data_IF_350449854554
#
_entry.id   IF_350449854554
#
_cell.length_a   1.000
_cell.length_b   1.000
_cell.length_c   1.000
_cell.angle_alpha   90.00
_cell.angle_beta   90.00
_cell.angle_gamma   90.00
#
_symmetry.space_group_name_H-M   'P 1'
#
loop_
_entity.id
_entity.type
_entity.pdbx_description
1 polymer ?
#
# COMPACT_ATOMS: atom_id res chain seq x y z
N UNK A 1 -3.30 -18.34 11.29
CA UNK A 1 -2.64 -17.14 12.31
C UNK A 1 -0.81 -17.14 12.44
N UNK A 2 -0.77 -18.06 13.59
CA UNK A 2 0.64 -18.51 14.31
C UNK A 2 1.04 -18.51 13.27
N UNK A 3 1.47 -19.49 12.53
CA UNK A 3 2.24 -20.59 11.74
C UNK A 3 2.55 -18.88 10.95
N UNK A 4 1.97 -17.99 10.34
CA UNK A 4 2.83 -17.11 9.25
C UNK A 4 3.25 -16.15 10.25
N UNK A 5 3.08 -16.09 11.27
CA UNK A 5 3.67 -15.25 12.23
C UNK A 5 4.77 -15.50 12.55
N UNK A 6 5.36 -16.93 12.61
CA UNK A 6 6.61 -17.70 12.89
C UNK A 6 7.12 -17.25 11.79
N UNK A 7 6.68 -17.85 10.62
CA UNK A 7 7.78 -17.61 9.56
C UNK A 7 8.06 -15.74 9.13
N UNK A 8 7.19 -14.76 9.13
CA UNK A 8 7.54 -13.69 9.41
C UNK A 8 8.37 -12.60 10.43
N UNK A 9 8.66 -13.59 11.34
CA UNK A 9 9.64 -13.35 12.79
C UNK A 9 10.75 -14.14 12.24
N UNK A 10 10.86 -15.32 11.70
CA UNK A 10 12.19 -15.73 10.52
C UNK A 10 12.96 -14.98 10.11
N UNK A 11 11.88 -14.13 8.88
CA UNK A 11 12.20 -13.43 7.49
C UNK A 11 12.91 -12.25 8.44
N UNK A 12 12.47 -11.61 9.29
CA UNK A 12 13.02 -10.70 10.20
C UNK A 12 13.92 -10.62 10.84
N UNK A 13 14.24 -11.82 11.76
CA UNK A 13 15.56 -12.33 12.35
C UNK A 13 16.83 -12.44 11.13
N UNK A 14 16.30 -13.27 10.16
CA UNK A 14 17.17 -14.02 9.19
C UNK A 14 18.14 -12.69 8.04
N UNK A 15 16.88 -11.76 7.92
CA UNK A 15 17.12 -10.68 6.76
C UNK A 15 17.28 -9.30 7.59
N UNK A 16 17.10 -8.85 8.72
CA UNK A 16 17.15 -7.58 9.54
C UNK A 16 15.84 -6.30 8.77
N UNK A 17 15.10 -6.98 8.37
CA UNK A 17 14.38 -5.97 7.59
C UNK A 17 13.21 -5.95 8.52
N UNK A 18 12.25 -4.91 8.51
CA UNK A 18 10.80 -4.72 8.87
C UNK A 18 9.98 -5.42 8.29
N UNK A 19 9.07 -6.09 9.20
CA UNK A 19 8.05 -6.73 8.16
C UNK A 19 6.51 -5.85 8.58
N UNK A 20 5.74 -6.12 7.25
CA UNK A 20 4.39 -5.36 7.19
C UNK A 20 3.40 -6.78 6.68
N UNK A 21 2.05 -6.41 7.80
CA UNK A 21 0.83 -7.48 7.53
C UNK A 21 -0.68 -7.00 7.83
N UNK A 22 -1.59 -7.82 6.63
CA UNK A 22 -2.59 -7.48 7.03
C UNK A 22 -3.21 -7.63 8.30
N UNK A 23 -4.32 -7.21 8.83
CA UNK A 23 -4.88 -7.36 9.93
C UNK A 23 -6.68 -7.50 9.00
N UNK A 24 -7.04 -8.35 9.76
CA UNK A 24 -8.86 -8.57 9.08
C UNK A 24 -9.85 -8.72 10.23
N UNK A 25 -9.37 -8.80 11.25
CA UNK A 25 -10.48 -8.98 12.70
C UNK A 25 -9.49 -8.32 13.80
N UNK A 26 -10.21 -7.42 14.63
CA UNK A 26 -9.99 -6.86 15.97
C UNK A 26 -8.95 -7.80 16.70
N UNK A 27 -9.45 -8.58 16.95
CA UNK A 27 -8.50 -9.82 17.88
C UNK A 27 -7.33 -10.08 17.31
N UNK A 28 -6.89 -9.95 16.32
CA UNK A 28 -5.31 -9.94 15.15
C UNK A 28 -4.52 -9.44 15.65
N UNK A 29 -5.08 -7.74 16.22
CA UNK A 29 -4.20 -6.93 16.27
C UNK A 29 -2.52 -7.16 17.42
N UNK A 30 -2.89 -7.55 18.58
CA UNK A 30 -1.81 -7.73 19.44
C UNK A 30 -1.19 -8.95 19.02
N UNK A 31 -1.54 -9.69 19.05
CA UNK A 31 -0.59 -11.05 18.39
C UNK A 31 0.32 -10.88 17.04
N UNK A 32 -0.43 -9.69 15.85
CA UNK A 32 0.48 -9.55 15.30
C UNK A 32 1.64 -8.50 15.50
N UNK A 33 1.27 -7.42 16.07
CA UNK A 33 1.96 -6.63 16.79
C UNK A 33 3.32 -7.05 17.50
N UNK A 34 2.95 -8.10 17.82
CA UNK A 34 4.34 -8.82 18.57
C UNK A 34 5.39 -8.91 17.42
N UNK A 35 5.26 -8.83 16.34
CA UNK A 35 6.09 -9.76 15.22
C UNK A 35 6.30 -8.49 14.47
N UNK A 36 5.13 -7.60 13.71
CA UNK A 36 5.24 -7.22 12.63
C UNK A 36 5.75 -5.42 12.97
N UNK A 37 6.12 -4.61 12.42
CA UNK A 37 6.51 -3.54 12.25
C UNK A 37 5.56 -2.29 12.54
N UNK A 38 5.01 -2.90 11.01
CA UNK A 38 3.81 -2.23 10.67
C UNK A 38 2.70 -2.96 10.58
N UNK A 39 1.60 -2.36 11.11
CA UNK A 39 0.04 -3.35 10.16
C UNK A 39 -0.56 -2.90 9.57
N UNK A 40 -0.78 -3.66 8.48
CA UNK A 40 -1.85 -3.12 7.46
C UNK A 40 -3.06 -3.19 7.87
N UNK A 41 -3.58 -2.02 7.19
CA UNK A 41 -5.31 -2.38 7.22
C UNK A 41 -5.76 -2.47 5.59
N UNK A 42 -6.33 -3.66 5.44
CA UNK A 42 -6.85 -3.26 4.03
C UNK A 42 -7.91 -2.29 3.58
N UNK A 43 -7.80 -2.60 2.01
CA UNK A 43 -8.85 -1.40 2.12
C UNK A 43 -10.50 -1.49 2.04
N UNK A 44 -10.56 -2.85 1.93
CA UNK A 44 -12.11 -2.88 2.10
C UNK A 44 -12.81 -3.07 3.76
N UNK A 45 -11.93 -2.82 4.53
CA UNK A 45 -12.05 -2.72 5.36
C UNK A 45 -12.38 -1.53 6.18
N UNK A 46 -11.91 -0.61 5.38
CA UNK A 46 -11.72 0.96 5.91
C UNK A 46 -12.93 1.53 6.48
N UNK A 47 -13.86 1.07 6.70
CA UNK A 47 -15.26 1.43 7.36
C UNK A 47 -15.66 0.63 8.76
N UNK A 48 -14.67 -0.49 9.36
CA UNK A 48 -14.33 -1.32 10.68
C UNK A 48 -13.48 -0.21 11.64
N UNK A 49 -14.47 0.25 12.84
CA UNK A 49 -14.12 1.73 13.47
C UNK A 49 -13.70 0.41 14.47
N UNK A 50 -14.07 -0.73 14.85
CA UNK A 50 -13.77 -1.50 15.81
C UNK A 50 -12.00 -2.31 15.75
N UNK A 51 -12.00 -2.48 14.39
CA UNK A 51 -10.63 -2.51 13.47
C UNK A 51 -9.65 -1.43 14.09
N UNK A 52 -10.12 -0.18 13.77
CA UNK A 52 -9.41 0.47 13.80
C UNK A 52 -8.51 1.19 15.12
N UNK A 53 -9.48 0.96 15.80
CA UNK A 53 -9.76 1.28 17.59
C UNK A 53 -8.44 0.14 17.84
N UNK A 54 -8.79 -1.79 17.51
CA UNK A 54 -7.98 -2.12 17.77
C UNK A 54 -6.15 -2.36 17.39
N UNK A 55 -6.07 -1.79 15.86
CA UNK A 55 -5.05 -1.73 15.75
C UNK A 55 -4.04 -0.57 15.86
N UNK A 56 -4.96 0.98 16.18
CA UNK A 56 -4.32 2.05 16.91
C UNK A 56 -3.88 1.65 18.34
N UNK A 57 -4.47 0.58 19.48
CA UNK A 57 -4.33 0.45 20.40
C UNK A 57 -3.04 -0.59 20.80
N UNK A 58 -2.62 -1.31 19.41
CA UNK A 58 -1.54 -2.37 19.37
C UNK A 58 -0.43 -1.65 19.86
N UNK A 59 -0.29 0.11 19.09
CA UNK A 59 0.97 0.54 18.95
C UNK A 59 1.70 0.54 18.25
N UNK A 60 2.06 0.27 17.32
CA UNK A 60 2.75 -0.02 16.00
C UNK A 60 2.14 0.80 14.83
N UNK A 61 3.00 1.19 14.16
CA UNK A 61 3.08 1.70 12.67
C UNK A 61 2.29 1.28 12.06
N UNK A 62 0.96 2.41 11.59
CA UNK A 62 -0.45 1.72 10.83
C UNK A 62 0.21 2.27 9.52
N UNK A 63 -0.35 1.04 8.05
CA UNK A 63 -0.10 1.63 6.76
C UNK A 63 -1.94 0.90 6.58
N UNK A 64 -2.21 2.40 6.34
CA UNK A 64 -3.42 2.27 5.89
C UNK A 64 -4.04 2.66 4.43
N UNK A 65 -4.37 1.10 4.11
CA UNK A 65 -4.41 1.78 2.75
C UNK A 65 -5.93 1.82 2.03
N UNK A 66 -5.99 3.11 1.02
CA UNK A 66 -6.75 3.80 0.87
C UNK A 66 -7.65 3.40 -0.01
N UNK A 67 -9.41 3.15 0.29
CA UNK A 67 -10.25 2.71 -0.55
C UNK A 67 -10.24 2.80 -1.88
N UNK A 68 -10.52 2.08 -3.02
CA UNK A 68 -10.90 2.79 -3.99
C UNK A 68 -12.43 3.40 -4.07
N UNK A 69 -13.39 3.12 -3.28
CA UNK A 69 -13.97 4.80 -3.41
C UNK A 69 -14.44 5.69 -2.60
N UNK A 70 -12.94 6.05 -1.99
CA UNK A 70 -12.89 6.93 -1.48
C UNK A 70 -12.26 7.92 -2.14
N UNK A 71 -12.43 9.28 -2.08
CA UNK A 71 -11.77 10.30 -3.16
C UNK A 71 -10.30 10.39 -2.31
N UNK A 72 -9.04 11.10 -2.52
CA UNK A 72 -8.06 11.78 -2.00
C UNK A 72 -8.23 12.31 -0.49
N UNK A 73 -9.06 13.50 -0.39
CA UNK A 73 -9.62 14.03 0.09
C UNK A 73 -10.05 13.51 1.81
N UNK A 74 -10.77 12.70 1.49
CA UNK A 74 -11.43 12.29 2.19
C UNK A 74 -10.70 11.08 3.14
N UNK A 75 -9.66 10.35 2.66
CA UNK A 75 -8.27 9.68 3.69
C UNK A 75 -8.40 10.82 4.82
N UNK A 76 -8.37 11.60 5.34
CA UNK A 76 -8.36 12.53 6.51
C UNK A 76 -9.06 11.86 7.38
N UNK A 77 -10.29 11.52 7.39
CA UNK A 77 -11.58 11.03 8.30
C UNK A 77 -11.02 9.61 8.71
N UNK A 78 -10.16 8.53 7.99
CA UNK A 78 -9.98 7.42 8.90
C UNK A 78 -8.39 7.61 9.67
N UNK A 79 -7.61 8.43 9.18
CA UNK A 79 -6.72 8.83 10.13
C UNK A 79 -6.81 9.48 11.43
N UNK A 80 -8.24 10.51 11.22
CA UNK A 80 -8.69 10.79 12.46
C UNK A 80 -8.98 10.37 13.29
N UNK A 81 -9.63 8.68 12.89
CA UNK A 81 -10.10 7.76 13.54
C UNK A 81 -8.90 7.39 14.38
N UNK A 82 -7.34 6.70 14.03
CA UNK A 82 -6.83 6.54 14.39
C UNK A 82 -6.10 7.58 15.78
N UNK A 83 -5.88 8.77 15.25
CA UNK A 83 -5.78 9.72 16.30
C UNK A 83 -6.34 9.62 17.45
N UNK A 84 -7.72 9.57 17.09
CA UNK A 84 -8.73 9.19 18.54
C UNK A 84 -8.61 8.62 19.00
N UNK A 85 -8.17 7.39 18.72
CA UNK A 85 -7.92 6.30 19.07
C UNK A 85 -6.30 6.20 19.59
N UNK A 86 -5.72 7.40 19.61
CA UNK A 86 -4.18 7.53 20.09
C UNK A 86 -3.32 6.86 19.50
N UNK A 87 -3.43 6.94 18.08
CA UNK A 87 -2.27 6.39 17.15
C UNK A 87 -2.43 7.30 16.04
N UNK A 88 -0.43 7.80 16.18
CA UNK A 88 -0.35 8.80 15.36
C UNK A 88 0.57 8.50 14.42
N UNK A 89 0.91 7.49 14.61
CA UNK A 89 1.84 6.78 13.81
C UNK A 89 1.45 6.22 12.43
N UNK A 90 1.27 6.63 11.28
CA UNK A 90 0.28 6.23 10.17
C UNK A 90 1.13 6.50 9.11
N UNK A 91 0.98 5.36 8.03
CA UNK A 91 1.22 5.82 6.59
C UNK A 91 0.26 5.53 6.09
N UNK A 92 -0.33 5.90 4.63
CA UNK A 92 -1.04 6.11 3.79
C UNK A 92 -0.63 5.36 2.68
N UNK A 93 -1.66 5.30 2.07
CA UNK A 93 -1.31 3.74 0.72
C UNK A 93 -2.31 3.92 -0.01
N UNK A 94 -2.26 4.64 -1.36
CA UNK A 94 -2.67 4.94 -2.88
C UNK A 94 -2.59 3.39 -3.16
N UNK A 95 -4.32 3.06 -3.83
CA UNK A 95 -4.14 2.02 -4.64
C UNK A 95 -5.04 1.90 -5.36
N UNK A 96 -5.67 3.43 -6.26
CA UNK A 96 -6.39 3.89 -7.71
C UNK A 96 -7.75 3.96 -6.97
N UNK A 97 -8.41 4.43 -7.72
CA UNK A 97 -9.84 4.92 -7.67
C UNK A 97 -10.69 4.06 -8.24
N UNK A 98 -12.19 4.06 -7.99
CA UNK A 98 -12.66 3.46 -8.86
C UNK A 98 -13.53 4.18 -10.07
N UNK A 99 -12.52 4.33 -11.42
CA UNK A 99 -13.56 4.99 -12.18
C UNK A 99 -14.92 4.34 -13.31
N UNK A 100 -15.80 4.22 -13.56
CA UNK A 100 -16.87 3.05 -13.81
C UNK A 100 -16.71 2.03 -13.20
N UNK A 101 -17.06 0.26 -13.66
CA UNK A 101 -17.41 -0.18 -12.98
C UNK A 101 -16.34 -1.06 -12.92
N UNK A 102 -15.44 -0.94 -13.34
CA UNK A 102 -14.77 -2.32 -13.12
C UNK A 102 -13.13 -1.92 -13.33
N UNK A 103 -13.21 -0.78 -13.56
CA UNK A 103 -11.75 -0.12 -14.02
C UNK A 103 -11.39 1.00 -12.91
N UNK A 104 -9.71 1.01 -12.54
CA UNK A 104 -8.97 1.43 -11.56
C UNK A 104 -8.23 2.23 -12.55
N UNK A 105 -7.87 3.90 -11.69
CA UNK A 105 -7.66 4.66 -12.36
C UNK A 105 -6.74 5.61 -10.73
N UNK A 106 -5.08 6.07 -11.49
CA UNK A 106 -4.65 6.53 -10.34
C UNK A 106 -4.95 7.95 -10.64
N UNK A 107 -4.89 9.24 -9.69
CA UNK A 107 -4.86 10.26 -10.01
C UNK A 107 -3.48 11.05 -9.01
N UNK A 108 -2.71 11.06 -10.00
CA UNK A 108 -1.30 11.67 -10.02
C UNK A 108 -1.60 13.13 -8.78
N UNK A 109 -2.28 13.78 -8.56
CA UNK A 109 -2.76 14.69 -8.14
C UNK A 109 -3.36 14.26 -6.70
N UNK A 110 -3.51 13.57 -7.23
CA UNK A 110 -4.13 12.93 -5.43
C UNK A 110 -3.17 12.82 -4.27
N UNK A 111 -1.96 12.62 -4.58
CA UNK A 111 -1.13 12.05 -3.43
C UNK A 111 -0.46 13.84 -3.05
N UNK A 112 -0.96 14.70 -3.39
CA UNK A 112 -0.30 15.84 -3.06
C UNK A 112 -1.79 16.96 -2.16
N UNK A 113 -3.19 15.54 -2.48
CA UNK A 113 -4.66 16.40 -1.62
C UNK A 113 -3.86 15.27 -0.14
N UNK A 114 -3.84 13.94 -0.35
CA UNK A 114 -3.79 13.42 0.61
C UNK A 114 -2.70 13.99 1.55
N UNK A 115 -1.63 14.26 0.99
CA UNK A 115 -0.83 14.82 2.12
C UNK A 115 -0.99 16.02 2.85
N UNK A 116 -1.75 17.17 2.04
CA UNK A 116 -1.93 18.20 2.45
C UNK A 116 -3.37 17.89 3.74
N UNK A 117 -4.54 17.34 3.25
CA UNK A 117 -4.85 17.15 4.07
C UNK A 117 -4.85 15.92 5.89
N UNK A 118 -4.05 15.66 5.46
CA UNK A 118 -3.76 15.06 6.96
C UNK A 118 -2.30 15.03 7.20
N UNK A 119 -2.07 16.25 7.23
CA UNK A 119 -0.69 17.11 7.53
C UNK A 119 0.90 16.40 7.57
N UNK A 120 1.06 16.26 5.86
CA UNK A 120 2.06 15.52 5.43
C UNK A 120 2.36 14.45 5.57
N UNK A 121 1.68 13.02 5.85
CA UNK A 121 1.85 12.25 5.97
C UNK A 121 2.60 11.56 4.90
N UNK A 122 3.55 9.88 5.59
CA UNK A 122 4.16 9.59 4.29
C UNK A 122 2.80 8.88 3.07
N UNK A 123 2.86 9.11 1.95
CA UNK A 123 2.45 8.52 1.17
C UNK A 123 2.90 6.90 0.45
N UNK A 124 2.62 5.66 0.40
CA UNK A 124 2.93 4.64 -0.08
C UNK A 124 2.81 4.50 -1.44
N UNK A 125 2.72 3.85 -2.88
CA UNK A 125 1.91 3.49 -3.73
C UNK A 125 1.85 2.40 -3.91
N UNK A 126 0.40 1.74 -4.02
CA UNK A 126 0.53 0.25 -4.15
C UNK A 126 0.05 -0.19 -5.67
N UNK A 127 1.08 -0.11 -6.15
CA UNK A 127 1.19 -0.70 -7.83
C UNK A 127 0.36 -1.46 -8.26
N UNK A 128 0.55 -2.69 -7.59
CA UNK A 128 -0.19 -3.92 -7.78
C UNK A 128 -1.50 -3.88 -7.94
N UNK A 129 -2.43 -3.39 -6.60
CA UNK A 129 -3.36 -3.17 -6.64
C UNK A 129 -4.14 -2.17 -7.64
N UNK A 130 -3.57 -1.13 -7.82
CA UNK A 130 -4.37 0.05 -8.92
C UNK A 130 -3.90 -0.70 -10.24
N UNK A 131 -3.33 -1.80 -10.36
CA UNK A 131 -3.76 -2.64 -11.71
C UNK A 131 -4.54 -3.51 -11.71
N UNK A 132 -5.47 -3.66 -10.71
CA UNK A 132 -6.54 -4.62 -10.51
C UNK A 132 -7.56 -4.31 -11.67
N UNK A 133 -7.81 -5.24 -12.43
CA UNK A 133 -9.05 -5.20 -13.23
C UNK A 133 -10.03 -6.35 -12.56
N UNK A 134 -11.70 -6.13 -13.01
CA UNK A 134 -12.26 -7.18 -12.70
C UNK A 134 -13.42 -7.68 -14.32
N UNK A 135 -12.75 -8.83 -14.93
CA UNK A 135 -13.37 -9.33 -16.00
C UNK A 135 -14.96 -9.74 -15.67
N UNK A 136 -15.54 -9.81 -16.97
CA UNK A 136 -17.27 -10.02 -16.56
C UNK A 136 -17.11 -11.67 -15.93
N UNK A 137 -17.96 -12.32 -15.00
CA UNK A 137 -17.59 -13.45 -15.07
C UNK A 137 -16.31 -14.28 -14.34
N UNK A 138 -15.20 -13.52 -14.13
CA UNK A 138 -13.80 -13.82 -13.65
C UNK A 138 -14.31 -14.43 -12.22
N UNK A 139 -14.07 -15.28 -11.62
CA UNK A 139 -14.08 -15.87 -10.31
C UNK A 139 -12.78 -14.77 -9.20
N UNK A 140 -11.54 -14.88 -10.07
CA UNK A 140 -10.60 -13.99 -9.80
C UNK A 140 -10.27 -12.60 -10.31
N UNK A 141 -9.88 -11.66 -9.51
CA UNK A 141 -9.33 -10.57 -10.41
C UNK A 141 -8.25 -10.58 -11.25
N UNK A 142 -8.54 -9.92 -12.53
CA UNK A 142 -7.90 -10.12 -13.55
C UNK A 142 -6.27 -8.73 -13.03
N UNK A 143 -5.63 -8.32 -14.29
CA UNK A 143 -4.67 -7.22 -13.88
C UNK A 143 -3.80 -6.52 -15.47
N UNK A 144 -3.03 -5.53 -14.86
CA UNK A 144 -2.68 -5.20 -16.03
C UNK A 144 -1.13 -5.20 -15.95
N UNK A 145 -0.62 -6.66 -15.54
CA UNK A 145 0.97 -6.29 -15.27
C UNK A 145 2.12 -5.90 -16.00
N UNK A 146 1.79 -6.18 -17.43
CA UNK A 146 2.40 -5.10 -18.26
C UNK A 146 2.54 -3.37 -18.05
N UNK A 147 1.82 -3.15 -17.59
CA UNK A 147 1.77 -1.37 -17.27
C UNK A 147 2.54 -1.34 -15.80
N UNK A 148 3.00 -2.16 -15.13
CA UNK A 148 3.70 -2.28 -13.63
C UNK A 148 4.71 -0.74 -13.72
N UNK A 149 5.87 -1.23 -15.05
CA UNK A 149 6.67 0.03 -15.27
C UNK A 149 6.08 0.86 -15.39
N UNK A 150 5.58 1.38 -16.82
CA UNK A 150 5.08 2.65 -17.02
C UNK A 150 4.47 3.94 -15.34
N UNK A 151 3.64 2.63 -15.13
CA UNK A 151 2.80 3.27 -14.40
C UNK A 151 3.90 3.42 -12.88
N UNK A 152 4.33 2.88 -12.31
CA UNK A 152 5.50 3.31 -11.28
C UNK A 152 6.32 4.69 -11.20
N UNK A 153 7.15 4.48 -12.85
CA UNK A 153 7.80 5.39 -13.19
C UNK A 153 6.92 6.95 -13.38
N UNK A 154 6.05 6.64 -13.76
CA UNK A 154 5.38 7.92 -13.91
C UNK A 154 5.00 8.64 -12.32
N UNK A 155 4.87 7.35 -11.36
CA UNK A 155 4.42 7.92 -9.62
C UNK A 155 5.45 8.26 -9.00
N UNK A 156 6.51 7.87 -9.60
CA UNK A 156 8.29 8.33 -8.83
C UNK A 156 8.56 9.89 -9.20
N UNK A 157 7.80 10.20 -10.51
CA UNK A 157 8.27 10.93 -10.85
C UNK A 157 7.68 12.43 -9.80
N UNK A 158 6.55 12.05 -9.01
CA UNK A 158 5.78 13.00 -8.37
C UNK A 158 6.43 12.74 -6.71
N UNK A 159 7.06 11.75 -6.53
CA UNK A 159 7.66 12.01 -4.93
C UNK A 159 7.29 10.87 -4.44
N UNK A 160 7.55 9.88 -3.84
CA UNK A 160 7.33 8.61 -2.89
C UNK A 160 7.87 8.78 -1.42
N UNK A 161 6.86 8.62 -0.46
CA UNK A 161 7.37 8.15 0.68
C UNK A 161 8.04 6.51 0.28
N UNK A 162 7.16 5.13 -0.32
CA UNK A 162 7.82 4.36 -0.75
C UNK A 162 6.49 3.28 -1.95
N UNK A 163 7.12 2.57 -2.29
CA UNK A 163 6.04 2.01 -3.14
C UNK A 163 5.85 0.34 -2.58
N UNK A 164 4.65 0.16 -2.43
CA UNK A 164 4.18 -1.29 -2.28
C UNK A 164 4.01 -2.37 -3.61
N UNK A 165 4.82 -3.33 -3.34
CA UNK A 165 4.50 -4.31 -5.08
C UNK A 165 4.49 -6.13 -4.38
N UNK A 166 3.70 -6.85 -5.35
CA UNK A 166 3.85 -7.65 -5.60
C UNK A 166 4.87 -8.60 -6.53
N UNK A 167 5.54 -9.41 -5.89
CA UNK A 167 6.38 -10.34 -6.78
C UNK A 167 6.43 -11.38 -6.36
N UNK A 168 6.24 -12.40 -7.66
CA UNK A 168 6.04 -13.90 -7.83
C UNK A 168 6.74 -14.81 -8.23
N UNK A 169 7.35 -15.37 -8.23
CA UNK A 169 8.63 -16.50 -9.65
C UNK A 169 7.46 -17.07 -10.64
N UNK A 170 6.37 -17.15 -10.22
CA UNK A 170 5.65 -17.63 -11.41
C UNK A 170 4.34 -17.02 -10.52
N UNK A 171 4.06 -15.81 -11.38
CA UNK A 171 2.55 -15.09 -11.25
C UNK A 171 1.39 -15.46 -11.88
N UNK A 172 1.76 -16.49 -12.47
CA UNK A 172 0.22 -17.35 -13.39
C UNK A 172 -0.26 -18.67 -12.52
N UNK A 173 0.76 -18.80 -11.78
CA UNK A 173 0.01 -19.47 -10.31
C UNK A 173 0.51 -19.07 -9.35
N UNK A 174 0.13 -17.94 -9.41
CA UNK A 174 -0.40 -17.04 -7.82
C UNK A 174 -1.33 -17.00 -7.32
N UNK A 175 -2.01 -17.37 -6.12
CA UNK A 175 -3.44 -17.97 -5.41
C UNK A 175 -4.03 -16.56 -5.42
N UNK A 176 -2.88 -15.03 -5.98
CA UNK A 176 -4.10 -14.20 -5.71
C UNK A 176 -3.44 -13.22 -6.16
N UNK A 177 -3.90 -11.80 -6.99
CA UNK A 177 -3.37 -11.05 -7.61
C UNK A 177 -1.95 -11.17 -8.91
N UNK A 178 -2.30 -12.56 -9.40
CA UNK A 178 -0.93 -13.00 -10.27
C UNK A 178 -1.02 -11.98 -11.53
N UNK A 179 -1.95 -12.10 -12.34
CA UNK A 179 -2.10 -10.72 -13.27
C UNK A 179 -1.88 -9.49 -12.84
N UNK A 180 -1.87 -8.82 -12.13
CA UNK A 180 -0.86 -8.08 -11.55
C UNK A 180 0.34 -7.79 -11.00
N UNK A 181 0.69 -9.03 -10.62
CA UNK A 181 2.39 -9.36 -9.69
C UNK A 181 3.28 -9.10 -10.64
N UNK A 182 4.53 -8.66 -10.40
CA UNK A 182 5.31 -8.47 -11.00
C UNK A 182 6.50 -9.86 -11.06
N UNK A 183 7.31 -10.80 -11.93
CA UNK A 183 7.97 -11.57 -12.25
C UNK A 183 9.22 -11.59 -11.05
N UNK A 184 9.54 -12.34 -10.13
CA UNK A 184 10.54 -12.38 -9.20
C UNK A 184 11.76 -11.98 -9.64
N UNK A 185 12.15 -12.88 -11.09
CA UNK A 185 13.28 -12.72 -12.09
C UNK A 185 13.37 -11.34 -12.32
N UNK A 186 12.56 -10.46 -12.71
CA UNK A 186 12.56 -9.07 -12.80
C UNK A 186 12.81 -7.50 -11.98
N UNK A 187 12.55 -8.23 -10.42
CA UNK A 187 12.36 -7.27 -9.16
C UNK A 187 13.68 -6.39 -9.33
N UNK A 188 15.02 -7.24 -9.27
CA UNK A 188 16.15 -6.41 -9.60
C UNK A 188 16.24 -5.12 -10.35
N UNK A 189 16.11 -5.79 -11.26
CA UNK A 189 16.18 -4.83 -12.63
C UNK A 189 15.26 -3.30 -12.56
N UNK A 190 13.83 -4.34 -12.23
CA UNK A 190 12.73 -3.27 -11.74
C UNK A 190 13.35 -2.06 -10.55
N UNK A 191 13.74 -2.65 -9.29
CA UNK A 191 14.45 -1.95 -8.41
C UNK A 191 15.45 -0.76 -9.04
N UNK A 192 16.47 -1.16 -9.61
CA UNK A 192 17.62 -0.34 -9.89
C UNK A 192 16.63 0.89 -10.78
N UNK A 193 16.04 0.67 -11.56
CA UNK A 193 15.17 1.55 -12.51
C UNK A 193 14.41 2.59 -11.29
N UNK A 194 13.80 1.91 -10.53
CA UNK A 194 13.14 3.14 -9.54
C UNK A 194 13.81 3.85 -9.00
N UNK A 195 14.98 3.81 -8.27
CA UNK A 195 15.82 3.97 -7.40
C UNK A 195 16.80 4.81 -7.90
N UNK A 196 16.82 4.86 -9.30
CA UNK A 196 17.20 5.79 -10.52
C UNK A 196 16.35 7.25 -10.44
N UNK A 197 14.89 6.97 -10.86
CA UNK A 197 14.68 8.02 -10.50
C UNK A 197 13.76 8.46 -9.19
N UNK A 198 13.88 7.66 -8.01
CA UNK A 198 13.46 8.38 -6.80
C UNK A 198 14.68 9.30 -6.72
N UNK A 199 16.38 9.14 -6.58
CA UNK A 199 17.18 9.96 -6.42
C UNK A 199 17.29 10.94 -7.30
N UNK A 200 16.84 10.97 -8.69
CA UNK A 200 16.73 11.97 -9.46
C UNK A 200 15.49 13.12 -8.71
N UNK A 201 14.77 12.45 -8.71
CA UNK A 201 13.30 13.37 -8.25
C UNK A 201 13.60 14.30 -6.37
N UNK A 202 14.46 13.32 -6.16
CA UNK A 202 14.60 13.86 -4.76
C UNK A 202 15.90 14.65 -4.62
N UNK A 203 17.14 14.64 -5.76
CA UNK A 203 17.77 15.90 -5.84
C UNK A 203 17.43 17.06 -6.56
N UNK A 204 16.40 16.93 -7.15
CA UNK A 204 16.09 18.14 -7.59
C UNK A 204 15.38 18.93 -7.16
N UNK A 205 15.17 19.05 -5.90
CA UNK A 205 14.42 20.59 -4.96
C UNK A 205 13.17 20.69 -5.36
N UNK A 206 12.27 21.22 -4.69
CA UNK A 206 10.71 21.81 -4.89
C UNK A 206 11.15 23.30 -5.80
N UNK A 207 10.40 23.41 -6.76
CA UNK A 207 10.04 24.27 -7.42
C UNK A 207 9.28 25.25 -6.92
N UNK A 208 8.77 26.26 -5.98
CA UNK A 208 7.80 27.09 -5.61
C UNK A 208 7.22 27.62 -6.82
N UNK A 209 5.95 27.56 -6.83
CA UNK A 209 5.08 28.58 -7.98
C UNK A 209 3.93 29.18 -7.17
N UNK A 210 4.31 30.84 -7.51
CA UNK A 210 3.27 31.95 -6.55
C UNK A 210 2.19 32.26 -7.09
#
# INVERSE_FOLDING_TARGET
MEEGLKILRGVKERFGVPVITDLHEPWQAQPVAEVADVLQRPAFLARQTDLVVAMAKAGRVVNIKKPQFLSPSQVVHIVEEFREAGNEQVLLCERGSSFGYDNLIVDMLGFRVMKQMTGDLPVIFDVTHALQQRGLGDAASGGRRQQVVELVRARMAVGLGALFLKAHPDPDRAKCDGPSALPLDKLEAFLQQIKAIDELVKSSGALEIN
#
